data_IF_745107618123
#
_entry.id   IF_745107618123
#
_cell.length_a   1.000
_cell.length_b   1.000
_cell.length_c   1.000
_cell.angle_alpha   90.00
_cell.angle_beta   90.00
_cell.angle_gamma   90.00
#
_symmetry.space_group_name_H-M   'P 1'
#
loop_
_entity.id
_entity.type
_entity.pdbx_description
1 polymer ?
#
# COMPACT_ATOMS: atom_id res chain seq x y z
N UNK A 1 29.24 14.05 21.53
CA UNK A 1 29.49 15.27 20.74
C UNK A 1 28.41 15.44 19.71
N UNK A 2 27.39 16.87 20.00
CA UNK A 2 26.65 16.96 18.49
C UNK A 2 26.77 16.46 17.10
N UNK A 3 26.60 15.93 16.56
CA UNK A 3 27.22 15.73 15.53
C UNK A 3 26.84 17.28 14.38
N UNK A 4 27.20 17.51 13.63
CA UNK A 4 26.92 18.81 12.75
C UNK A 4 26.11 18.29 12.10
N UNK A 5 25.05 18.64 12.12
CA UNK A 5 23.49 17.80 10.62
C UNK A 5 23.98 18.69 9.59
N UNK A 6 23.98 17.46 9.17
CA UNK A 6 24.80 18.19 7.26
C UNK A 6 23.48 18.86 7.00
N UNK A 7 23.33 20.02 6.92
CA UNK A 7 21.89 20.46 6.45
C UNK A 7 22.38 20.98 4.61
N UNK A 8 21.17 20.48 3.83
CA UNK A 8 21.35 20.62 2.34
C UNK A 8 21.38 22.14 2.39
N UNK A 9 22.02 22.83 1.07
CA UNK A 9 21.76 23.53 0.71
C UNK A 9 20.96 24.95 1.13
N UNK A 10 21.01 25.91 2.24
CA UNK A 10 19.54 26.46 2.30
C UNK A 10 18.54 26.88 0.73
N UNK A 11 19.64 27.34 -0.10
CA UNK A 11 19.16 27.66 -1.67
C UNK A 11 17.92 26.07 -1.92
N UNK A 12 18.99 25.31 -2.14
CA UNK A 12 17.47 23.91 -2.79
C UNK A 12 16.46 23.80 -1.84
N UNK A 13 17.07 24.04 -0.40
CA UNK A 13 15.45 24.10 0.48
C UNK A 13 14.83 24.86 0.21
N UNK A 14 14.82 25.98 0.09
CA UNK A 14 14.13 27.24 -0.49
C UNK A 14 13.44 26.62 -1.85
N UNK A 15 14.33 26.62 -2.73
CA UNK A 15 13.42 25.72 -3.98
C UNK A 15 12.78 24.36 -3.94
N UNK A 16 13.02 23.71 -3.04
CA UNK A 16 12.09 22.44 -2.98
C UNK A 16 11.14 22.47 -2.38
N UNK A 17 11.13 24.19 -1.23
CA UNK A 17 9.64 24.41 -0.60
C UNK A 17 8.98 25.20 -0.99
N UNK A 18 9.45 25.60 -2.59
CA UNK A 18 8.09 26.12 -3.52
C UNK A 18 6.89 25.30 -3.79
N UNK A 19 5.65 25.91 -3.47
CA UNK A 19 4.66 24.64 -3.45
C UNK A 19 4.20 24.59 -5.24
N UNK A 20 3.63 23.89 -5.63
CA UNK A 20 3.10 23.18 -6.14
C UNK A 20 1.81 22.86 -6.53
N UNK A 21 0.69 23.73 -6.02
CA UNK A 21 -0.96 22.97 -5.99
C UNK A 21 -1.67 22.01 -6.47
N UNK A 22 -0.80 22.31 -8.32
CA UNK A 22 -1.48 21.31 -9.31
C UNK A 22 -1.17 19.71 -8.78
N UNK A 23 0.08 19.64 -8.33
CA UNK A 23 1.09 18.40 -8.31
C UNK A 23 -0.19 17.68 -6.59
N UNK A 24 -0.65 18.39 -5.71
CA UNK A 24 -1.17 18.16 -4.90
C UNK A 24 -2.77 17.86 -5.02
N UNK A 25 -3.50 18.75 -5.73
CA UNK A 25 -4.64 18.69 -6.15
C UNK A 25 -5.05 17.96 -7.22
N UNK A 26 -3.97 16.98 -7.85
CA UNK A 26 -3.49 15.99 -9.15
C UNK A 26 -3.32 14.98 -8.11
N UNK A 27 -2.98 14.36 -6.93
CA UNK A 27 -2.66 13.41 -6.30
C UNK A 27 -4.39 13.48 -6.03
N UNK A 28 -5.16 14.37 -4.46
CA UNK A 28 -6.21 14.16 -4.39
C UNK A 28 -6.93 13.64 -5.00
N UNK A 29 -7.39 14.27 -6.62
CA UNK A 29 -8.21 13.98 -7.53
C UNK A 29 -7.84 12.44 -8.31
N UNK A 30 -7.08 12.14 -8.32
CA UNK A 30 -6.37 10.35 -8.52
C UNK A 30 -6.76 9.79 -7.66
N UNK A 31 -6.63 9.75 -6.28
CA UNK A 31 -7.04 8.94 -5.01
C UNK A 31 -8.43 8.73 -5.40
N UNK A 32 -9.30 9.93 -4.99
CA UNK A 32 -10.71 10.30 -5.08
C UNK A 32 -11.33 9.57 -6.80
N UNK A 33 -10.79 9.51 -7.37
CA UNK A 33 -11.03 8.75 -8.58
C UNK A 33 -10.63 7.38 -8.50
N UNK A 34 -9.85 6.72 -8.28
CA UNK A 34 -10.04 5.78 -7.01
C UNK A 34 -10.63 4.86 -6.41
N UNK A 35 -11.39 5.71 -5.77
CA UNK A 35 -12.43 5.80 -4.58
C UNK A 35 -13.55 5.32 -5.56
N UNK A 36 -13.60 6.27 -5.85
CA UNK A 36 -15.47 6.22 -6.93
C UNK A 36 -15.26 5.09 -8.18
N UNK A 37 -14.42 4.80 -8.49
CA UNK A 37 -14.21 3.83 -9.56
C UNK A 37 -14.51 2.45 -8.59
N UNK A 38 -13.55 2.11 -7.11
CA UNK A 38 -14.24 0.97 -6.89
C UNK A 38 -15.18 0.81 -6.25
N UNK A 39 -16.25 2.06 -5.85
CA UNK A 39 -17.53 1.57 -5.27
C UNK A 39 -18.33 1.65 -6.77
N UNK A 40 -18.29 2.32 -7.99
CA UNK A 40 -18.62 1.82 -9.54
C UNK A 40 -18.46 0.22 -9.48
N UNK A 41 -17.45 -0.43 -9.11
CA UNK A 41 -17.05 -1.71 -9.49
C UNK A 41 -17.84 -2.48 -9.06
N UNK A 42 -17.84 -2.45 -7.81
CA UNK A 42 -18.24 -3.09 -6.78
C UNK A 42 -19.83 -2.95 -6.98
N UNK A 43 -20.80 -1.94 -7.03
CA UNK A 43 -21.89 -1.64 -7.12
C UNK A 43 -22.38 -2.60 -8.79
N UNK A 44 -21.27 -2.27 -9.91
CA UNK A 44 -21.81 -3.30 -10.78
C UNK A 44 -21.44 -4.58 -11.28
N UNK A 45 -20.59 -5.43 -9.88
CA UNK A 45 -20.50 -6.36 -9.58
C UNK A 45 -21.43 -7.01 -8.96
N UNK A 46 -22.19 -6.41 -8.02
CA UNK A 46 -22.92 -6.66 -6.75
C UNK A 46 -23.22 -7.68 -6.28
N UNK A 47 -22.11 -8.42 -5.70
CA UNK A 47 -21.56 -9.47 -4.89
C UNK A 47 -20.45 -9.55 -3.62
N UNK A 48 -21.15 -10.10 -2.72
CA UNK A 48 -20.58 -10.21 -1.08
C UNK A 48 -19.28 -10.01 -1.37
N UNK A 49 -18.53 -11.12 -2.18
CA UNK A 49 -16.68 -10.71 -2.03
C UNK A 49 -16.77 -9.60 -2.91
N UNK A 50 -17.24 -8.98 -3.62
CA UNK A 50 -16.28 -7.48 -4.21
C UNK A 50 -16.66 -6.54 -3.09
N UNK A 51 -17.39 -6.15 -2.18
CA UNK A 51 -17.18 -5.93 -1.12
C UNK A 51 -16.40 -6.02 -0.09
N UNK A 52 -15.80 -6.98 0.37
CA UNK A 52 -14.85 -7.59 1.10
C UNK A 52 -13.71 -7.72 0.39
N UNK A 53 -12.96 -7.43 -0.80
CA UNK A 53 -12.27 -7.28 -1.55
C UNK A 53 -11.97 -5.90 -1.84
N UNK A 54 -12.93 -4.91 -2.16
CA UNK A 54 -13.24 -3.89 -2.03
C UNK A 54 -12.02 -2.12 -0.69
N UNK A 55 -12.35 -3.22 0.57
CA UNK A 55 -11.72 -2.91 1.54
C UNK A 55 -10.26 -2.54 1.32
N UNK A 56 -9.59 -3.63 0.77
CA UNK A 56 -8.44 -2.90 0.19
C UNK A 56 -7.87 -1.83 -0.43
N UNK A 57 -8.56 -1.33 -1.64
CA UNK A 57 -7.81 -0.30 -2.02
C UNK A 57 -8.52 0.67 -1.63
N UNK A 58 -9.93 0.64 -1.18
CA UNK A 58 -10.34 2.13 -0.62
C UNK A 58 -9.41 2.21 1.22
N UNK A 59 -9.29 1.19 1.76
CA UNK A 59 -8.12 0.79 2.54
C UNK A 59 -7.00 2.02 2.14
N UNK A 60 -6.24 1.68 1.38
CA UNK A 60 -5.31 1.99 0.38
C UNK A 60 -5.06 3.76 0.43
N UNK A 61 -6.49 3.77 -0.41
CA UNK A 61 -6.46 5.45 -0.90
C UNK A 61 -6.75 6.41 0.93
N UNK A 62 -7.51 5.70 1.60
CA UNK A 62 -7.50 6.09 2.76
C UNK A 62 -6.27 6.22 3.09
N UNK A 63 -4.92 5.70 3.76
CA UNK A 63 -3.68 6.19 3.56
C UNK A 63 -3.33 7.10 2.80
N UNK A 64 -3.35 7.20 1.52
CA UNK A 64 -3.23 8.40 0.59
C UNK A 64 -3.44 9.41 1.23
N UNK A 65 -5.25 9.60 1.44
CA UNK A 65 -5.85 11.03 1.89
C UNK A 65 -4.99 10.83 3.76
N UNK A 66 -4.77 10.23 4.57
CA UNK A 66 -4.35 10.83 5.81
C UNK A 66 -2.78 11.57 5.09
N UNK A 67 -1.96 10.92 4.17
CA UNK A 67 -0.64 11.51 3.73
C UNK A 67 -0.94 13.17 3.38
N UNK A 68 -1.85 13.23 2.12
CA UNK A 68 -2.30 14.67 1.89
C UNK A 68 -2.74 15.26 2.93
N UNK A 69 -3.32 14.71 4.04
CA UNK A 69 -4.46 15.27 5.08
C UNK A 69 -3.10 16.15 6.31
N UNK A 70 -1.87 14.88 6.45
CA UNK A 70 -0.11 15.17 6.85
C UNK A 70 0.10 16.72 5.84
N UNK A 71 0.09 16.55 5.18
CA UNK A 71 0.87 17.90 4.38
C UNK A 71 0.15 18.81 4.19
N UNK A 72 -0.75 18.84 4.17
CA UNK A 72 -2.03 19.98 4.49
C UNK A 72 -1.64 20.62 6.17
N UNK A 73 -1.58 19.76 7.25
CA UNK A 73 -1.73 20.01 8.32
C UNK A 73 -0.53 20.90 8.25
N UNK A 74 0.53 20.94 7.40
CA UNK A 74 2.16 21.22 6.97
C UNK A 74 1.96 22.84 6.33
N UNK A 75 0.82 23.04 5.81
CA UNK A 75 0.13 24.31 4.86
C UNK A 75 0.58 24.13 3.43
N UNK A 76 1.22 23.14 3.19
CA UNK A 76 1.75 22.48 2.17
C UNK A 76 0.82 22.39 0.83
N UNK A 77 -0.16 22.43 1.02
CA UNK A 77 -1.50 21.93 -0.05
C UNK A 77 -1.88 22.79 -1.35
N UNK A 78 -1.43 24.28 -0.97
CA UNK A 78 -1.72 25.80 -1.73
C UNK A 78 -1.17 26.65 -0.64
N UNK A 79 -1.51 28.09 -1.31
CA UNK A 79 -1.95 29.25 -0.98
C UNK A 79 -3.41 30.16 -1.25
N UNK A 80 -4.17 30.56 -0.18
CA UNK A 80 -3.98 31.14 0.79
C UNK A 80 -3.64 30.06 1.87
N UNK A 81 -3.37 30.07 3.51
CA UNK A 81 -3.51 29.09 4.57
C UNK A 81 -4.91 28.77 4.64
N UNK A 82 -5.90 29.41 4.57
CA UNK A 82 -7.41 29.18 4.54
C UNK A 82 -7.99 27.88 3.54
N UNK A 83 -7.79 28.42 2.15
CA UNK A 83 -7.77 27.61 1.02
C UNK A 83 -6.90 25.88 1.45
N UNK A 84 -6.16 26.24 2.11
CA UNK A 84 -5.05 24.95 2.13
C UNK A 84 -6.00 23.93 3.14
N UNK A 85 -6.67 24.94 4.53
CA UNK A 85 -7.37 24.38 5.09
C UNK A 85 -8.57 23.66 4.52
N UNK A 86 -9.42 24.55 4.17
CA UNK A 86 -10.75 24.13 3.65
C UNK A 86 -10.37 22.91 2.41
N UNK A 87 -9.60 22.93 2.14
CA UNK A 87 -9.09 21.84 0.87
C UNK A 87 -8.69 20.53 1.60
N UNK A 88 -7.80 20.48 2.42
CA UNK A 88 -7.22 19.58 3.00
C UNK A 88 -7.88 19.17 4.29
N UNK A 89 -8.80 20.35 4.93
CA UNK A 89 -10.27 19.33 5.80
C UNK A 89 -11.21 18.76 4.81
N UNK A 90 -11.53 19.18 3.71
CA UNK A 90 -12.74 18.74 2.95
C UNK A 90 -12.23 17.41 2.04
N UNK A 91 -11.53 17.31 1.89
CA UNK A 91 -10.69 16.43 0.52
C UNK A 91 -10.15 15.19 1.27
N UNK A 92 -9.24 15.46 2.32
CA UNK A 92 -8.69 14.39 2.91
C UNK A 92 -8.90 14.40 5.28
N UNK A 93 -9.11 15.24 5.44
CA UNK A 93 -9.37 15.27 6.83
C UNK A 93 -10.89 14.56 7.22
N UNK A 94 -11.40 14.86 7.16
CA UNK A 94 -13.05 14.63 7.37
C UNK A 94 -13.53 13.21 7.08
N UNK A 95 -13.24 13.10 5.71
CA UNK A 95 -13.53 11.88 4.95
C UNK A 95 -12.92 10.62 6.05
N UNK A 96 -11.37 10.97 6.50
CA UNK A 96 -11.18 10.03 7.73
C UNK A 96 -11.82 9.91 9.06
N UNK A 97 -12.75 10.84 9.21
CA UNK A 97 -13.22 11.51 10.71
C UNK A 97 -12.45 12.13 11.62
N UNK A 98 -10.96 12.76 10.83
CA UNK A 98 -10.53 13.80 11.30
C UNK A 98 -10.44 15.13 11.28
N UNK A 99 -9.82 15.95 12.27
CA UNK A 99 -9.85 17.80 11.81
C UNK A 99 -8.37 17.85 11.89
N UNK A 100 -8.44 18.95 10.90
CA UNK A 100 -6.75 19.22 10.23
C UNK A 100 -6.22 20.38 11.01
N UNK A 101 -7.18 21.45 12.10
CA UNK A 101 -6.62 22.02 13.27
C UNK A 101 -6.20 20.84 14.98
N UNK A 102 -6.82 20.11 15.28
CA UNK A 102 -6.95 19.04 15.76
C UNK A 102 -5.49 18.05 15.70
N UNK A 103 -5.44 17.67 14.81
CA UNK A 103 -4.12 16.87 14.40
C UNK A 103 -2.98 17.87 14.12
N UNK A 104 -2.65 18.84 13.50
CA UNK A 104 -2.05 19.97 13.98
C UNK A 104 -1.09 20.40 14.66
N UNK A 105 -2.17 20.43 15.82
CA UNK A 105 -1.34 20.73 16.97
C UNK A 105 -0.97 19.61 17.67
N UNK A 106 -1.16 18.10 17.48
CA UNK A 106 -0.77 16.85 18.14
C UNK A 106 0.65 16.82 17.17
N UNK A 107 0.36 17.11 15.92
CA UNK A 107 1.37 16.88 15.23
C UNK A 107 2.70 17.57 15.33
N UNK A 108 2.47 18.91 15.17
CA UNK A 108 3.49 19.86 15.74
C UNK A 108 4.33 19.72 17.23
N UNK A 109 3.20 19.32 17.70
CA UNK A 109 3.85 18.86 19.31
C UNK A 109 5.22 17.76 19.42
N UNK A 110 4.66 16.92 18.16
CA UNK A 110 5.33 15.55 18.10
C UNK A 110 6.57 16.33 17.65
N UNK A 111 6.68 16.68 16.40
CA UNK A 111 7.99 17.43 15.74
C UNK A 111 9.00 18.31 16.55
N UNK A 112 8.31 18.72 17.41
CA UNK A 112 9.03 19.83 18.37
C UNK A 112 9.85 18.84 19.88
N UNK A 113 9.19 17.69 19.41
CA UNK A 113 9.25 16.93 21.16
C UNK A 113 9.71 15.68 20.43
N UNK A 114 10.07 15.68 19.31
CA UNK A 114 10.72 13.95 18.88
C UNK A 114 11.43 13.42 19.50
N UNK A 115 11.25 12.11 19.78
CA UNK A 115 12.12 11.20 20.77
C UNK A 115 12.60 11.52 22.21
N UNK A 116 12.08 12.67 22.72
CA UNK A 116 11.68 12.84 24.05
C UNK A 116 10.89 12.36 25.07
N UNK A 117 10.85 12.17 26.00
CA UNK A 117 9.61 11.22 27.18
C UNK A 117 8.44 12.19 26.72
N UNK A 118 8.34 13.87 26.47
CA UNK A 118 7.49 14.28 26.22
C UNK A 118 7.06 14.69 24.74
N UNK A 119 7.16 13.18 23.71
CA UNK A 119 6.67 13.22 22.78
C UNK A 119 5.35 12.64 22.59
N UNK A 120 4.25 13.23 22.04
CA UNK A 120 2.83 12.73 22.39
C UNK A 120 2.78 11.29 21.77
N UNK A 121 3.67 11.14 20.79
CA UNK A 121 3.48 9.57 20.67
C UNK A 121 3.83 8.65 20.72
N UNK A 122 5.18 8.75 21.14
CA UNK A 122 5.35 8.24 22.69
C UNK A 122 4.79 7.41 23.88
N UNK A 123 4.00 8.85 24.03
CA UNK A 123 3.00 8.77 25.51
C UNK A 123 2.17 7.83 25.02
N UNK A 124 1.08 8.11 23.77
CA UNK A 124 0.58 7.25 23.21
C UNK A 124 0.26 5.70 23.05
N UNK A 125 2.57 5.36 22.27
CA UNK A 125 2.97 4.31 22.25
C UNK A 125 2.85 3.78 23.78
N UNK A 126 3.39 4.35 24.83
CA UNK A 126 3.76 3.63 26.11
C UNK A 126 2.12 3.07 26.80
N UNK A 127 1.34 3.40 26.49
CA UNK A 127 -0.41 3.11 26.86
C UNK A 127 -0.43 1.67 26.25
N UNK A 128 0.67 1.20 25.50
CA UNK A 128 0.26 -0.25 24.81
C UNK A 128 1.04 -1.17 25.00
N UNK A 129 1.49 -2.30 25.18
CA UNK A 129 1.88 -2.98 25.02
C UNK A 129 3.04 -3.65 24.19
N UNK A 130 2.05 -3.56 22.55
CA UNK A 130 2.37 -3.77 21.21
C UNK A 130 3.58 -3.52 20.53
N UNK A 131 4.07 -2.62 20.68
CA UNK A 131 5.68 -1.44 20.56
C UNK A 131 6.32 -1.94 21.41
N UNK A 132 6.50 -2.47 22.27
CA UNK A 132 7.35 -2.93 22.78
C UNK A 132 8.92 -4.06 22.00
N UNK A 133 10.14 -3.45 22.41
CA UNK A 133 10.93 -4.37 21.50
C UNK A 133 12.04 -5.21 22.57
N UNK A 134 12.93 -6.55 22.48
CA UNK A 134 12.13 -6.83 20.99
C UNK A 134 11.15 -7.36 20.25
N UNK A 135 10.78 -7.17 19.05
CA UNK A 135 9.77 -7.31 18.16
C UNK A 135 9.82 -9.07 18.37
N UNK A 136 8.85 -9.63 18.77
CA UNK A 136 8.31 -11.02 18.37
C UNK A 136 7.49 -11.16 17.15
N UNK A 137 7.82 -11.54 15.79
CA UNK A 137 7.11 -11.27 14.86
C UNK A 137 5.78 -12.37 14.53
N UNK A 138 5.25 -13.23 15.64
CA UNK A 138 4.03 -13.70 16.08
C UNK A 138 2.97 -12.25 16.49
N UNK A 139 3.18 -12.00 17.42
CA UNK A 139 2.68 -11.00 18.03
C UNK A 139 2.79 -9.78 16.73
N UNK A 140 3.47 -9.20 16.27
CA UNK A 140 3.28 -8.09 15.40
C UNK A 140 2.62 -8.45 13.98
N UNK A 141 2.32 -9.68 13.33
CA UNK A 141 1.54 -10.17 12.59
C UNK A 141 0.33 -10.26 13.01
N UNK A 142 0.26 -11.30 14.42
CA UNK A 142 -1.58 -10.90 14.82
C UNK A 142 -1.95 -9.78 15.53
N UNK A 143 -1.20 -8.70 15.25
CA UNK A 143 -1.56 -7.66 15.85
C UNK A 143 -1.81 -6.85 14.36
N UNK A 144 -1.19 -6.56 13.28
CA UNK A 144 -1.34 -6.58 11.71
C UNK A 144 -3.19 -7.43 11.43
N UNK A 145 -2.73 -8.53 11.20
CA UNK A 145 -3.98 -9.59 11.00
C UNK A 145 -5.57 -9.49 11.86
N UNK A 146 -5.03 -8.53 13.43
CA UNK A 146 -5.99 -8.24 13.84
C UNK A 146 -6.97 -6.90 13.51
N UNK A 147 -6.10 -5.79 13.26
CA UNK A 147 -6.26 -4.61 12.71
C UNK A 147 -7.35 -5.24 11.43
N UNK A 148 -7.27 -5.99 10.56
CA UNK A 148 -7.46 -5.94 9.30
C UNK A 148 -8.82 -7.45 9.62
N UNK A 149 -8.90 -7.38 10.51
CA UNK A 149 -10.44 -7.89 11.00
C UNK A 149 -11.35 -7.64 11.73
N UNK A 150 -10.82 -5.63 12.20
CA UNK A 150 -11.85 -4.92 12.89
C UNK A 150 -10.93 -4.99 14.22
N UNK A 151 -9.72 -5.17 14.87
CA UNK A 151 -8.81 -4.78 15.41
C UNK A 151 -8.36 -3.44 15.77
N UNK A 152 -8.27 -2.09 14.78
CA UNK A 152 -8.47 -0.93 14.24
C UNK A 152 -9.34 -0.34 15.26
N UNK A 153 -10.76 -0.60 15.78
CA UNK A 153 -11.35 0.11 16.42
C UNK A 153 -10.77 1.30 17.18
N UNK A 154 -10.20 0.10 18.48
CA UNK A 154 -9.44 1.32 19.76
C UNK A 154 -8.70 2.45 19.04
N UNK A 155 -7.82 2.18 18.00
CA UNK A 155 -7.27 2.89 16.82
C UNK A 155 -7.81 4.02 16.20
N UNK A 156 -8.94 4.08 16.18
CA UNK A 156 -9.86 4.98 15.39
C UNK A 156 -10.36 6.06 16.81
N UNK A 157 -10.98 5.39 18.25
CA UNK A 157 -11.66 6.35 18.79
C UNK A 157 -10.23 6.82 19.20
N UNK A 158 -9.18 6.58 19.31
CA UNK A 158 -7.69 7.13 19.88
C UNK A 158 -7.93 8.44 19.55
N UNK A 159 -7.23 8.03 17.88
CA UNK A 159 -7.28 9.21 16.85
C UNK A 159 -8.48 10.26 17.30
N UNK A 160 -9.71 9.92 17.17
CA UNK A 160 -10.75 10.99 17.40
C UNK A 160 -10.50 11.67 18.62
N UNK A 161 -10.12 11.43 19.63
CA UNK A 161 -9.36 12.16 20.94
C UNK A 161 -8.29 12.99 20.96
N UNK A 162 -6.75 12.49 19.71
CA UNK A 162 -5.66 12.85 19.46
C UNK A 162 -5.94 13.87 18.60
N UNK A 163 -6.50 14.21 18.43
CA UNK A 163 -7.63 14.97 16.76
C UNK A 163 -8.42 15.93 17.01
N UNK A 164 -9.34 16.39 18.40
CA UNK A 164 -9.80 16.44 18.98
C UNK A 164 -10.23 18.11 18.32
N UNK A 165 -11.32 18.61 17.75
CA UNK A 165 -11.43 20.07 16.70
C UNK A 165 -11.32 20.75 17.82
N UNK A 166 -10.46 22.33 17.56
CA UNK A 166 -9.65 23.45 18.27
C UNK A 166 -10.67 23.99 17.55
N UNK A 167 -11.39 24.15 16.85
CA UNK A 167 -12.40 25.31 16.54
C UNK A 167 -13.83 24.53 16.84
N UNK A 168 -15.24 25.13 16.83
CA UNK A 168 -16.36 24.78 16.73
C UNK A 168 -17.15 25.06 14.98
N UNK A 169 -16.42 25.83 14.46
CA UNK A 169 -15.99 25.32 12.82
C UNK A 169 -15.74 24.07 12.31
N UNK A 170 -14.44 23.52 13.05
CA UNK A 170 -14.04 22.15 12.49
C UNK A 170 -14.84 21.08 13.10
N UNK A 171 -15.71 21.21 14.15
CA UNK A 171 -16.67 20.23 14.90
C UNK A 171 -17.54 20.38 14.04
N UNK A 172 -18.42 21.31 13.48
CA UNK A 172 -19.67 21.37 12.93
C UNK A 172 -19.63 20.87 11.67
N UNK A 173 -18.72 21.71 11.22
CA UNK A 173 -18.41 21.21 9.77
C UNK A 173 -17.79 19.89 9.29
N UNK A 174 -16.99 18.76 9.99
CA UNK A 174 -16.94 17.21 10.04
C UNK A 174 -18.47 17.07 10.61
N UNK A 175 -19.09 17.04 11.55
CA UNK A 175 -20.66 16.69 11.47
C UNK A 175 -21.47 16.99 10.38
N UNK A 176 -21.84 18.59 9.58
CA UNK A 176 -22.63 18.50 8.21
C UNK A 176 -21.73 17.34 7.57
N UNK A 177 -20.23 17.72 7.25
CA UNK A 177 -19.84 16.59 6.21
C UNK A 177 -20.58 15.57 6.22
N UNK A 178 -20.59 14.72 7.14
CA UNK A 178 -20.30 12.95 7.18
C UNK A 178 -22.10 13.29 7.13
N UNK A 179 -23.26 14.25 7.73
CA UNK A 179 -24.34 14.23 7.73
C UNK A 179 -24.75 14.21 6.33
N UNK A 180 -23.93 14.89 5.73
CA UNK A 180 -24.69 15.24 4.13
C UNK A 180 -24.39 14.21 3.22
N UNK A 181 -23.02 13.65 3.48
CA UNK A 181 -22.37 12.67 3.01
C UNK A 181 -23.45 11.01 3.33
N UNK A 182 -23.76 10.98 4.26
CA UNK A 182 -24.73 9.94 4.35
C UNK A 182 -26.31 10.16 4.34
N UNK A 183 -26.89 10.98 4.75
CA UNK A 183 -27.97 11.23 3.78
C UNK A 183 -28.41 11.63 2.64
N UNK A 184 -27.27 11.99 1.76
CA UNK A 184 -26.90 11.51 0.35
C UNK A 184 -27.16 10.14 -0.05
N UNK A 185 -26.63 9.46 0.73
CA UNK A 185 -26.14 7.95 0.12
C UNK A 185 -27.66 7.53 0.57
N UNK A 186 -28.13 7.40 1.19
CA UNK A 186 -29.75 6.84 2.44
C UNK A 186 -30.17 7.61 1.59
N UNK A 187 -30.45 8.55 0.75
CA UNK A 187 -31.68 8.80 0.19
C UNK A 187 -31.54 8.39 -1.41
N UNK A 188 -29.88 7.88 -1.67
CA UNK A 188 -30.34 7.27 -3.16
C UNK A 188 -30.39 5.48 -2.91
N UNK A 189 -30.27 5.07 -1.83
CA UNK A 189 -30.83 3.77 -1.60
C UNK A 189 -29.17 3.32 -1.73
N UNK A 190 -28.38 4.05 -1.44
CA UNK A 190 -26.87 3.66 -1.40
C UNK A 190 -26.03 3.43 0.04
N UNK A 191 -26.91 3.20 1.27
CA UNK A 191 -26.71 3.23 2.47
C UNK A 191 -25.02 2.32 2.59
N UNK A 192 -24.79 1.38 1.97
CA UNK A 192 -23.95 0.25 2.26
C UNK A 192 -22.31 1.06 1.59
N UNK A 193 -22.35 2.48 0.88
CA UNK A 193 -21.25 3.28 0.64
C UNK A 193 -20.57 3.78 2.25
N UNK A 194 -21.14 4.54 2.66
CA UNK A 194 -20.51 5.07 3.55
C UNK A 194 -20.32 4.05 4.74
N UNK A 195 -21.16 2.90 4.70
CA UNK A 195 -20.77 1.51 5.90
C UNK A 195 -19.21 0.91 5.09
N UNK A 196 -19.18 0.58 3.93
CA UNK A 196 -17.93 0.43 3.51
C UNK A 196 -16.99 0.94 3.72
N UNK A 197 -16.85 2.32 3.64
CA UNK A 197 -16.14 2.95 4.04
C UNK A 197 -15.44 3.31 5.25
N UNK A 198 -16.41 3.12 6.20
CA UNK A 198 -15.96 3.10 7.67
C UNK A 198 -15.43 1.77 8.31
N UNK A 199 -15.70 0.55 7.19
CA UNK A 199 -15.16 -1.06 7.50
C UNK A 199 -13.71 -0.73 7.03
N UNK A 200 -13.36 0.27 6.28
CA UNK A 200 -11.75 0.17 5.49
C UNK A 200 -11.34 0.97 6.52
N UNK A 201 -12.01 1.99 6.86
CA UNK A 201 -10.95 2.80 7.84
C UNK A 201 -10.26 1.90 9.25
N UNK A 202 -11.76 1.47 9.59
CA UNK A 202 -11.51 0.50 10.50
C UNK A 202 -10.75 -1.16 10.56
N UNK A 203 -10.15 -1.29 9.83
CA UNK A 203 -9.22 -2.30 9.61
C UNK A 203 -8.05 -1.85 8.64
N UNK A 204 -8.19 -1.95 6.79
CA UNK A 204 -7.06 -2.03 5.94
C UNK A 204 -6.18 -0.25 6.36
N UNK A 205 -6.71 0.62 6.55
CA UNK A 205 -6.40 1.96 6.99
C UNK A 205 -5.39 1.86 8.29
N UNK A 206 -6.20 1.43 9.61
CA UNK A 206 -5.24 1.20 10.87
C UNK A 206 -4.13 -0.25 10.74
N UNK A 207 -4.39 -0.90 10.14
CA UNK A 207 -3.69 -1.71 9.76
C UNK A 207 -2.00 -0.89 9.13
N UNK A 208 -2.17 -0.27 7.97
CA UNK A 208 -1.30 0.24 7.36
C UNK A 208 -0.69 1.39 8.63
N UNK A 209 -1.16 1.89 9.27
CA UNK A 209 -1.22 3.23 9.90
C UNK A 209 0.13 2.68 10.78
N UNK A 210 -0.28 1.12 11.59
CA UNK A 210 0.58 0.26 12.16
C UNK A 210 1.68 0.05 11.83
N UNK A 211 1.51 -0.30 10.13
CA UNK A 211 2.95 -0.79 9.63
C UNK A 211 3.65 1.03 9.53
N UNK A 212 3.72 2.26 9.24
CA UNK A 212 4.09 3.30 9.33
C UNK A 212 4.77 3.38 10.63
N UNK A 213 4.46 2.97 11.72
CA UNK A 213 4.42 3.59 13.37
C UNK A 213 5.78 2.80 13.18
N UNK A 214 5.36 1.03 12.99
CA UNK A 214 6.66 0.30 12.82
C UNK A 214 8.05 0.75 12.17
N UNK A 215 7.38 1.01 11.21
CA UNK A 215 8.42 1.02 9.99
C UNK A 215 9.04 3.33 10.14
N UNK A 216 8.83 3.94 10.35
CA UNK A 216 8.87 5.44 10.87
C UNK A 216 9.62 5.61 12.06
N UNK A 217 8.99 5.47 13.42
CA UNK A 217 9.37 5.74 14.82
C UNK A 217 9.19 5.31 15.90
N UNK A 218 9.49 3.63 15.67
CA UNK A 218 9.19 2.70 16.37
C UNK A 218 10.99 2.46 17.10
N UNK A 219 10.86 2.95 18.51
CA UNK A 219 12.14 2.82 19.01
C UNK A 219 13.45 3.15 19.00
N UNK A 220 13.34 4.58 17.98
CA UNK A 220 14.58 5.67 17.60
C UNK A 220 13.83 6.85 18.56
N UNK A 221 15.24 7.59 18.83
CA UNK A 221 15.07 8.84 19.32
C UNK A 221 14.57 10.02 18.03
N UNK A 222 14.52 9.58 16.89
CA UNK A 222 14.19 10.12 15.41
C UNK A 222 13.43 9.71 14.33
N UNK A 223 14.29 9.72 13.06
CA UNK A 223 13.05 8.92 12.58
C UNK A 223 13.58 7.90 11.52
N UNK A 224 13.06 6.64 11.29
CA UNK A 224 13.80 5.26 10.48
C UNK A 224 14.16 6.40 9.14
N UNK A 225 15.07 5.92 8.39
CA UNK A 225 15.29 6.23 6.55
C UNK A 225 15.17 4.71 6.07
N UNK A 226 13.78 4.63 5.53
CA UNK A 226 14.20 3.37 5.08
C UNK A 226 13.20 3.20 4.01
N UNK A 227 13.85 2.19 3.06
CA UNK A 227 13.56 2.31 1.37
C UNK A 227 12.39 0.97 1.56
N UNK A 228 11.44 1.38 0.65
CA UNK A 228 9.94 0.64 0.40
C UNK A 228 9.75 0.18 -1.14
N UNK A 229 9.78 -0.47 -1.09
CA UNK A 229 9.21 -1.17 -3.09
C UNK A 229 8.82 -0.67 -3.25
N UNK A 230 8.46 0.11 -4.34
CA UNK A 230 7.47 1.15 -5.07
C UNK A 230 6.10 0.79 -5.41
N UNK A 231 5.84 -0.88 -5.81
CA UNK A 231 4.43 -0.81 -5.31
C UNK A 231 4.60 -1.87 -3.99
N UNK A 232 4.81 -2.02 -3.04
CA UNK A 232 4.36 -1.56 -1.89
C UNK A 232 3.76 -0.25 -1.02
N UNK A 233 4.95 0.98 -1.39
CA UNK A 233 4.45 1.82 -1.13
C UNK A 233 3.62 2.42 -1.95
N UNK A 234 3.02 2.29 -2.75
CA UNK A 234 2.08 2.68 -3.26
C UNK A 234 0.63 2.33 -2.40
N UNK A 235 0.80 1.23 -2.17
CA UNK A 235 -0.12 0.63 -0.86
C UNK A 235 -0.53 0.94 0.36
N UNK A 236 0.50 1.12 0.93
CA UNK A 236 0.59 1.57 2.49
C UNK A 236 1.39 2.69 2.63
N UNK A 237 2.30 3.54 1.79
CA UNK A 237 3.00 4.75 2.43
C UNK A 237 2.71 5.52 0.98
N UNK A 238 1.18 5.99 0.56
CA UNK A 238 1.17 6.93 -0.70
C UNK A 238 1.98 8.20 -0.42
N UNK A 239 2.18 9.10 -1.38
CA UNK A 239 2.54 10.21 -1.41
C UNK A 239 3.77 10.56 -0.69
N UNK A 240 5.09 9.47 -1.10
CA UNK A 240 6.08 9.69 -0.22
C UNK A 240 5.84 9.71 1.40
N UNK A 241 5.09 9.70 2.10
CA UNK A 241 4.76 9.67 3.32
C UNK A 241 5.90 8.67 3.89
N UNK A 242 6.66 7.26 3.39
CA UNK A 242 7.64 6.98 4.02
C UNK A 242 9.41 7.77 3.99
N UNK A 243 8.69 8.88 3.31
CA UNK A 243 10.17 9.53 3.37
C UNK A 243 10.02 10.37 4.65
N UNK A 244 10.17 9.69 5.80
CA UNK A 244 9.46 10.40 7.21
C UNK A 244 10.34 11.08 7.76
N UNK A 245 11.82 10.48 7.41
CA UNK A 245 13.34 11.45 7.96
C UNK A 245 12.92 12.36 7.51
N UNK A 246 13.13 12.69 6.04
CA UNK A 246 13.34 13.87 5.16
C UNK A 246 12.35 14.58 5.32
N UNK A 247 10.94 14.82 5.90
CA UNK A 247 10.24 15.23 6.49
C UNK A 247 10.33 16.08 7.54
N UNK A 248 10.84 15.15 8.58
CA UNK A 248 10.69 15.75 10.08
C UNK A 248 12.28 16.71 9.57
N UNK A 249 13.10 16.41 9.15
CA UNK A 249 14.38 17.20 8.88
C UNK A 249 14.27 18.45 8.11
N UNK A 250 13.12 18.78 7.54
CA UNK A 250 12.67 19.74 6.74
C UNK A 250 11.23 19.71 6.06
N UNK A 251 10.45 20.23 7.31
CA UNK A 251 8.52 19.92 6.78
C UNK A 251 8.03 20.56 6.24
N UNK A 252 9.00 21.83 5.99
CA UNK A 252 8.38 22.62 4.42
C UNK A 252 8.33 22.17 3.51
N UNK A 253 9.39 21.22 2.87
CA UNK A 253 9.25 20.65 1.71
C UNK A 253 7.86 19.39 1.37
N UNK A 254 7.21 19.48 0.52
CA UNK A 254 6.06 19.00 0.11
C UNK A 254 6.32 17.21 -0.38
N UNK A 255 5.45 16.11 -0.30
CA UNK A 255 5.72 15.07 -0.42
C UNK A 255 6.13 15.14 -1.77
N UNK A 256 5.93 15.60 -2.62
CA UNK A 256 6.32 15.64 -4.01
C UNK A 256 7.45 16.01 -4.80
N UNK A 257 7.94 16.48 -3.73
CA UNK A 257 9.39 17.03 -3.42
C UNK A 257 10.28 16.23 -2.49
N UNK A 258 10.03 15.23 -1.32
CA UNK A 258 10.94 14.41 -0.83
C UNK A 258 11.72 13.62 -1.53
N UNK A 259 11.67 12.78 -2.56
CA UNK A 259 12.61 12.45 -3.23
C UNK A 259 13.77 13.28 -3.59
N UNK A 260 13.61 14.33 -4.07
CA UNK A 260 14.26 15.11 -4.42
C UNK A 260 15.46 15.81 -3.21
N UNK A 261 14.48 15.79 -2.49
CA UNK A 261 15.53 16.10 -0.88
C UNK A 261 15.73 14.81 -0.95
N UNK A 262 15.78 14.00 -0.33
CA UNK A 262 16.38 13.03 -0.24
C UNK A 262 17.71 12.45 -1.26
N UNK A 263 17.88 12.92 -2.53
CA UNK A 263 19.02 12.21 -3.11
C UNK A 263 20.40 13.55 -2.97
N UNK A 264 19.26 14.93 -2.25
CA UNK A 264 20.38 16.01 -2.24
C UNK A 264 20.94 15.99 -0.45
N UNK A 265 20.16 15.17 0.28
CA UNK A 265 20.25 15.40 1.41
C UNK A 265 21.33 14.49 2.09
N UNK A 266 22.46 14.35 2.65
CA UNK A 266 23.19 13.10 3.47
C UNK A 266 22.97 12.82 4.51
N UNK A 267 22.56 11.92 5.15
CA UNK A 267 22.15 11.19 6.45
C UNK A 267 22.17 9.92 6.83
N UNK A 268 21.27 9.32 7.94
CA UNK A 268 21.50 7.92 8.37
C UNK A 268 21.56 7.15 7.07
N UNK A 269 21.95 6.11 7.10
CA UNK A 269 22.04 4.82 5.81
C UNK A 269 20.44 4.26 5.70
N UNK A 270 19.83 4.22 4.34
CA UNK A 270 19.00 3.73 4.16
C UNK A 270 18.69 2.68 4.29
N UNK A 271 17.98 1.76 5.19
CA UNK A 271 17.52 0.63 5.90
C UNK A 271 16.88 -0.20 4.66
N UNK A 272 16.53 -1.63 4.51
CA UNK A 272 15.57 -2.19 4.05
C UNK A 272 14.19 -2.97 4.78
N UNK A 273 13.26 -2.82 4.52
CA UNK A 273 12.09 -3.68 5.57
C UNK A 273 12.70 -4.57 6.11
N UNK A 274 12.83 -5.62 5.59
CA UNK A 274 14.21 -6.70 6.11
C UNK A 274 15.19 -6.36 6.99
N UNK A 275 15.87 -5.73 7.00
CA UNK A 275 17.18 -5.44 8.01
C UNK A 275 16.63 -4.66 8.81
N UNK A 276 15.50 -3.93 8.83
CA UNK A 276 14.64 -3.07 9.97
C UNK A 276 13.68 -4.58 10.88
N UNK A 277 12.86 -5.09 10.52
CA UNK A 277 12.84 -5.93 10.82
C UNK A 277 13.41 -6.66 12.08
N UNK A 278 14.47 -7.32 11.46
CA UNK A 278 15.72 -8.12 11.84
C UNK A 278 15.90 -7.22 13.00
N UNK A 279 16.58 -5.80 13.43
CA UNK A 279 16.68 -5.23 14.26
C UNK A 279 16.04 -4.80 15.26
N UNK A 280 14.15 -4.73 14.96
CA UNK A 280 13.47 -4.92 15.93
C UNK A 280 13.55 -6.27 16.28
N UNK A 281 13.85 -7.46 15.60
CA UNK A 281 13.90 -8.43 16.37
C UNK A 281 15.03 -9.02 17.30
N UNK A 282 15.81 -8.57 17.28
CA UNK A 282 17.28 -8.96 17.65
C UNK A 282 18.08 -7.31 18.75
N UNK A 283 16.91 -6.53 18.82
CA UNK A 283 17.76 -5.61 19.70
C UNK A 283 17.53 -5.45 21.31
N UNK A 284 18.22 -4.85 22.02
CA UNK A 284 17.94 -4.56 23.14
C UNK A 284 16.20 -4.11 23.75
N UNK A 285 16.00 -4.82 24.86
CA UNK A 285 14.65 -4.69 25.00
C UNK A 285 14.45 -3.03 25.68
N UNK A 286 13.01 -2.67 24.96
CA UNK A 286 12.80 -1.35 25.27
C UNK A 286 11.53 -1.50 25.09
N UNK A 287 11.15 -0.95 26.90
CA UNK A 287 9.10 -0.68 26.75
C UNK A 287 8.53 -0.02 25.34
N UNK A 288 7.19 -0.22 25.13
CA UNK A 288 6.64 0.73 24.82
C UNK A 288 7.06 2.37 24.97
N UNK A 289 6.87 2.70 23.84
CA UNK A 289 7.57 4.16 24.18
C UNK A 289 8.65 4.28 24.36
N UNK A 290 9.54 4.02 24.86
CA UNK A 290 11.12 3.81 25.03
C UNK A 290 11.67 4.27 23.62
N UNK A 291 12.65 4.85 23.41
CA UNK A 291 13.46 5.34 22.70
C UNK A 291 14.85 4.56 22.74
N UNK A 292 16.16 4.25 21.83
CA UNK A 292 17.21 4.57 21.76
C UNK A 292 17.49 4.42 20.79
N UNK A 293 18.84 5.17 20.36
CA UNK A 293 19.50 4.74 19.28
C UNK A 293 19.89 3.45 18.36
N UNK A 294 18.80 2.58 17.82
CA UNK A 294 18.66 1.42 17.43
C UNK A 294 19.71 1.43 15.93
N UNK A 295 19.39 2.94 15.23
CA UNK A 295 20.03 3.02 14.22
C UNK A 295 21.80 2.59 14.25
N UNK A 296 22.19 2.54 14.96
CA UNK A 296 23.94 2.21 15.24
C UNK A 296 23.92 1.01 15.17
N UNK A 297 23.12 -0.10 16.11
CA UNK A 297 23.10 -1.63 15.55
C UNK A 297 22.71 -1.80 14.68
N UNK A 298 21.77 -1.09 13.80
CA UNK A 298 21.20 -1.63 11.88
C UNK A 298 22.35 -1.46 11.19
N UNK A 299 23.48 -0.82 11.68
CA UNK A 299 24.47 -0.40 10.23
C UNK A 299 25.64 -1.79 9.75
N UNK A 300 25.37 -2.99 10.75
CA UNK A 300 26.37 -4.23 10.44
C UNK A 300 25.90 -4.69 8.58
N UNK A 301 24.36 -3.80 8.07
CA UNK A 301 23.95 -5.08 6.87
C UNK A 301 24.79 -3.42 5.35
N UNK A 302 25.07 -4.30 4.87
CA UNK A 302 25.90 -3.98 3.66
C UNK A 302 24.96 -2.62 3.11
N UNK A 303 25.38 -1.27 3.20
CA UNK A 303 25.11 -0.19 3.18
C UNK A 303 24.29 -0.52 0.94
N UNK A 304 23.28 -0.19 0.66
CA UNK A 304 23.08 0.04 -0.95
C UNK A 304 23.43 1.31 -1.03
N UNK A 305 24.23 1.38 -1.92
CA UNK A 305 25.05 2.43 -2.38
C UNK A 305 23.74 2.64 -3.48
N UNK A 306 23.21 4.12 -3.49
CA UNK A 306 22.34 4.81 -4.94
C UNK A 306 22.58 4.20 -5.44
N UNK A 307 21.93 3.25 -6.27
CA UNK A 307 22.16 2.45 -7.44
C UNK A 307 21.29 2.99 -8.48
N UNK A 308 22.13 4.61 -9.85
CA UNK A 308 21.47 5.28 -10.38
C UNK A 308 20.88 4.07 -11.74
N UNK A 309 19.88 4.94 -12.46
CA UNK A 309 19.14 4.11 -13.48
C UNK A 309 18.65 2.81 -13.82
N UNK A 310 18.07 2.74 -12.76
CA UNK A 310 17.03 0.92 -12.93
C UNK A 310 16.15 0.78 -13.76
N UNK A 311 16.65 0.39 -15.14
CA UNK A 311 15.18 0.51 -16.43
C UNK A 311 13.96 0.06 -15.48
N UNK A 312 12.67 0.71 -15.33
CA UNK A 312 11.46 0.66 -14.24
C UNK A 312 11.13 -0.48 -13.84
N UNK A 313 11.36 -0.65 -12.55
CA UNK A 313 10.34 -1.69 -12.07
C UNK A 313 9.07 -1.94 -12.71
N UNK A 314 8.63 -0.81 -12.87
CA UNK A 314 6.98 -0.34 -13.56
C UNK A 314 7.29 -1.26 -14.72
N UNK A 315 8.15 -1.07 -16.03
CA UNK A 315 7.91 -1.68 -17.26
C UNK A 315 8.27 -3.10 -16.98
N UNK A 316 8.63 -3.84 -16.47
CA UNK A 316 8.58 -5.07 -15.75
C UNK A 316 7.32 -5.69 -14.76
N UNK A 317 6.57 -5.16 -14.33
CA UNK A 317 5.49 -5.28 -14.10
C UNK A 317 4.32 -5.19 -14.62
N UNK A 318 4.69 -4.44 -15.72
CA UNK A 318 3.52 -4.04 -16.85
C UNK A 318 3.67 -5.00 -18.01
N UNK A 319 5.05 -5.03 -18.44
CA UNK A 319 5.54 -5.73 -19.44
C UNK A 319 5.72 -7.81 -19.44
N UNK A 320 5.80 -7.75 -17.92
CA UNK A 320 5.74 -9.26 -17.79
C UNK A 320 4.79 -10.06 -16.91
N UNK A 321 3.42 -8.70 -16.06
CA UNK A 321 2.84 -9.46 -15.41
C UNK A 321 1.30 -8.82 -15.65
N UNK A 322 1.82 -7.34 -15.78
CA UNK A 322 -0.33 -7.21 -16.14
C UNK A 322 -0.15 -7.10 -17.62
N UNK A 323 0.72 -7.15 -18.19
CA UNK A 323 0.31 -7.54 -20.00
C UNK A 323 0.12 -8.63 -20.56
N UNK A 324 0.65 -9.95 -19.74
CA UNK A 324 0.19 -10.98 -19.92
C UNK A 324 -0.97 -11.61 -19.34
N UNK A 325 -1.52 -10.82 -18.16
CA UNK A 325 -2.71 -11.09 -17.55
C UNK A 325 -3.97 -10.36 -17.76
N UNK A 326 -3.51 -9.04 -18.70
CA UNK A 326 -4.68 -8.70 -19.77
C UNK A 326 -5.18 -9.34 -20.61
N UNK A 327 -3.92 -9.85 -21.50
CA UNK A 327 -4.06 -10.34 -22.88
C UNK A 327 -4.90 -11.84 -22.85
N UNK A 328 -4.49 -12.39 -21.41
CA UNK A 328 -4.59 -13.76 -20.85
C UNK A 328 -6.80 -13.27 -20.83
N UNK A 329 -7.13 -12.54 -20.04
CA UNK A 329 -8.35 -12.29 -19.74
C UNK A 329 -9.04 -11.89 -21.26
N UNK A 330 -8.61 -10.54 -21.97
CA UNK A 330 -8.83 -10.41 -23.65
C UNK A 330 -9.01 -12.00 -24.48
N UNK A 331 -8.10 -12.82 -24.61
CA UNK A 331 -8.23 -13.91 -25.50
C UNK A 331 -9.26 -14.73 -24.84
N UNK A 332 -8.97 -14.94 -23.36
CA UNK A 332 -10.51 -15.80 -22.85
C UNK A 332 -11.68 -14.83 -22.65
N UNK A 333 -11.88 -14.19 -22.67
CA UNK A 333 -13.22 -13.00 -22.80
C UNK A 333 -13.60 -13.41 -24.36
N UNK A 334 -12.72 -13.20 -25.49
CA UNK A 334 -13.05 -13.38 -27.00
C UNK A 334 -13.28 -14.58 -27.62
N UNK A 335 -12.35 -15.35 -26.54
CA UNK A 335 -12.30 -16.95 -27.80
C UNK A 335 -13.39 -17.77 -27.08
N UNK A 336 -13.41 -18.01 -25.45
CA UNK A 336 -14.08 -19.44 -25.04
C UNK A 336 -15.74 -19.25 -25.11
N UNK A 337 -16.04 -20.75 -25.78
CA UNK A 337 -17.65 -20.61 -25.66
C UNK A 337 -18.46 -20.51 -24.51
N UNK A 338 -19.40 -19.85 -24.22
CA UNK A 338 -20.22 -19.57 -23.36
C UNK A 338 -21.18 -20.53 -22.54
N UNK A 339 -20.50 -21.23 -22.02
CA UNK A 339 -21.45 -22.29 -21.07
C UNK A 339 -20.29 -22.77 -19.55
N UNK A 340 -19.76 -22.03 -19.44
CA UNK A 340 -18.68 -22.72 -18.51
C UNK A 340 -18.90 -22.02 -16.95
N UNK A 341 -18.04 -21.99 -15.87
CA UNK A 341 -18.53 -21.72 -14.53
C UNK A 341 -18.01 -19.75 -14.30
N UNK A 342 -17.32 -19.53 -15.28
CA UNK A 342 -17.02 -18.12 -15.41
C UNK A 342 -18.38 -17.19 -15.97
N UNK A 343 -19.34 -17.60 -16.65
CA UNK A 343 -20.43 -17.21 -17.18
C UNK A 343 -21.32 -17.63 -15.97
N UNK A 344 -21.37 -19.14 -15.15
CA UNK A 344 -23.00 -19.08 -14.66
C UNK A 344 -22.18 -18.27 -13.05
N UNK A 345 -20.70 -18.09 -12.79
CA UNK A 345 -20.63 -17.14 -11.16
C UNK A 345 -20.82 -15.33 -12.29
N UNK A 346 -20.76 -15.25 -13.38
CA UNK A 346 -20.97 -13.66 -13.28
C UNK A 346 -22.34 -13.63 -13.61
N UNK A 347 -23.35 -14.74 -13.99
CA UNK A 347 -24.55 -15.01 -14.37
C UNK A 347 -25.05 -14.44 -13.08
N UNK A 348 -24.73 -15.32 -11.97
CA UNK A 348 -25.03 -15.21 -10.14
C UNK A 348 -24.44 -13.88 -10.07
N UNK A 349 -23.66 -13.26 -10.67
CA UNK A 349 -23.07 -11.96 -10.46
C UNK A 349 -24.37 -10.79 -11.29
N UNK A 350 -25.20 -11.28 -11.66
CA UNK A 350 -25.88 -10.61 -12.92
C UNK A 350 -25.25 -9.81 -13.78
N UNK A 351 -23.98 -10.01 -14.25
CA UNK A 351 -23.50 -9.83 -15.33
C UNK A 351 -23.78 -10.91 -16.50
N UNK A 352 -23.99 -10.10 -17.29
CA UNK A 352 -24.36 -11.01 -18.65
C UNK A 352 -23.18 -10.74 -19.54
N UNK A 353 -22.41 -11.50 -20.14
CA UNK A 353 -21.67 -10.52 -21.31
C UNK A 353 -22.43 -11.09 -23.04
N UNK A 354 -22.43 -9.90 -23.37
CA UNK A 354 -22.74 -10.32 -24.82
C UNK A 354 -22.09 -11.43 -26.15
N UNK A 355 -22.46 -11.73 -26.41
CA UNK A 355 -22.14 -13.53 -26.80
C UNK A 355 -20.59 -13.24 -27.98
N UNK A 356 -19.75 -14.38 -27.70
CA UNK A 356 -18.81 -13.91 -28.58
C UNK A 356 -18.69 -13.56 -29.70
N UNK A 357 -18.04 -12.90 -30.73
CA UNK A 357 -18.42 -12.28 -31.39
C UNK A 357 -17.86 -13.29 -32.52
N UNK A 358 -16.64 -13.95 -32.11
CA UNK A 358 -15.97 -15.02 -33.23
C UNK A 358 -16.60 -16.64 -32.63
N UNK A 359 -17.60 -17.03 -33.94
CA UNK A 359 -17.56 -18.26 -33.52
C UNK A 359 -15.75 -19.19 -33.14
N UNK A 360 -16.10 -19.98 -31.61
CA UNK A 360 -14.83 -20.26 -31.21
C UNK A 360 -14.27 -21.53 -31.90
N UNK A 361 -15.56 -22.21 -32.48
CA UNK A 361 -15.51 -23.66 -32.76
C UNK A 361 -14.22 -23.99 -33.58
N UNK A 362 -13.44 -22.93 -34.79
CA UNK A 362 -12.26 -23.53 -35.71
C UNK A 362 -10.99 -23.51 -34.67
N UNK A 363 -11.43 -22.03 -33.75
CA UNK A 363 -9.73 -21.62 -33.33
C UNK A 363 -9.35 -22.10 -32.10
N UNK A 364 -10.74 -22.71 -31.07
CA UNK A 364 -10.41 -23.01 -29.44
C UNK A 364 -9.94 -24.11 -29.02
N UNK A 365 -9.68 -25.31 -30.06
CA UNK A 365 -8.36 -26.31 -30.19
C UNK A 365 -6.97 -25.88 -30.46
N UNK A 366 -6.70 -24.69 -30.83
CA UNK A 366 -5.37 -23.78 -31.41
C UNK A 366 -4.89 -22.68 -30.24
N UNK A 367 -6.41 -21.65 -29.71
CA UNK A 367 -5.58 -20.90 -28.81
C UNK A 367 -6.52 -21.15 -27.20
N UNK A 368 -6.89 -21.68 -27.07
CA UNK A 368 -8.16 -22.16 -25.81
C UNK A 368 -6.95 -22.18 -24.40
N UNK A 369 -5.88 -22.61 -24.78
CA UNK A 369 -4.57 -23.04 -23.78
C UNK A 369 -3.75 -21.65 -23.66
N UNK A 370 -3.69 -20.56 -24.40
CA UNK A 370 -3.07 -19.64 -24.43
C UNK A 370 -3.64 -19.40 -22.66
N UNK A 371 -4.53 -18.38 -22.44
CA UNK A 371 -4.99 -17.82 -20.81
C UNK A 371 -4.36 -18.56 -19.85
N UNK A 372 -4.46 -20.00 -19.82
CA UNK A 372 -3.59 -20.39 -19.25
C UNK A 372 -2.27 -20.55 -18.73
N UNK A 373 -1.58 -20.56 -20.08
CA UNK A 373 -0.13 -20.17 -20.52
C UNK A 373 0.16 -18.89 -19.82
N UNK A 374 -0.48 -17.41 -20.60
CA UNK A 374 -0.41 -16.34 -20.15
C UNK A 374 -0.55 -15.92 -18.14
N UNK A 375 -1.54 -16.25 -18.05
CA UNK A 375 -1.76 -16.21 -16.55
C UNK A 375 -0.87 -16.96 -15.25
N UNK A 376 -0.22 -18.40 -16.21
CA UNK A 376 0.52 -18.90 -15.16
C UNK A 376 2.13 -18.06 -15.15
N UNK A 377 2.44 -17.71 -17.11
CA UNK A 377 3.27 -16.59 -16.79
C UNK A 377 3.85 -15.38 -15.87
N UNK A 378 2.37 -14.90 -15.92
CA UNK A 378 2.20 -13.61 -15.40
C UNK A 378 2.42 -14.11 -13.46
N UNK A 379 1.95 -14.62 -13.01
CA UNK A 379 1.80 -15.16 -12.02
C UNK A 379 3.33 -15.95 -11.42
N UNK A 380 3.81 -16.53 -12.13
CA UNK A 380 5.36 -17.05 -11.80
C UNK A 380 6.18 -15.63 -11.87
N UNK A 381 6.20 -14.59 -12.90
CA UNK A 381 6.95 -13.31 -12.82
C UNK A 381 6.38 -12.81 -11.59
N UNK A 382 5.46 -12.57 -11.44
CA UNK A 382 5.13 -11.73 -9.97
C UNK A 382 5.52 -12.30 -8.84
N UNK A 383 5.62 -13.57 -8.53
CA UNK A 383 6.36 -14.02 -7.46
C UNK A 383 7.55 -14.24 -7.46
N UNK A 384 8.37 -14.54 -9.01
CA UNK A 384 9.83 -13.83 -8.47
C UNK A 384 9.71 -12.95 -8.55
N UNK A 385 9.06 -11.29 -9.13
CA UNK A 385 9.34 -10.13 -8.61
C UNK A 385 9.03 -9.77 -7.03
N UNK A 386 8.54 -10.20 -6.17
CA UNK A 386 8.59 -10.14 -5.07
C UNK A 386 9.40 -10.82 -4.16
N UNK A 387 9.95 -11.72 -4.68
CA UNK A 387 11.30 -12.18 -3.54
C UNK A 387 12.14 -11.40 -3.78
N UNK A 388 12.56 -11.41 -2.19
CA UNK A 388 13.52 -10.66 -1.49
C UNK A 388 14.41 -11.31 -0.47
N UNK A 389 14.87 -12.42 -0.74
CA UNK A 389 15.99 -13.15 -0.42
C UNK A 389 17.33 -13.25 -1.02
N UNK A 390 18.40 -13.46 0.13
CA UNK A 390 19.56 -13.50 -0.52
C UNK A 390 19.86 -14.37 -2.05
N UNK A 391 20.60 -14.23 -2.52
CA UNK A 391 20.79 -15.14 -4.05
C UNK A 391 21.71 -16.28 -3.32
N UNK A 392 22.23 -16.44 -2.40
CA UNK A 392 22.81 -17.73 -2.26
C UNK A 392 21.81 -18.62 -1.28
N UNK A 393 20.41 -18.07 -1.39
CA UNK A 393 19.47 -19.39 -0.70
C UNK A 393 19.28 -19.64 -1.54
N UNK A 394 19.36 -20.60 -2.70
CA UNK A 394 18.61 -21.22 -3.85
C UNK A 394 17.91 -22.29 -3.55
N UNK A 395 17.74 -22.92 -2.18
CA UNK A 395 16.80 -23.88 -1.77
C UNK A 395 15.44 -23.06 -1.64
N UNK A 396 15.19 -22.01 -0.63
CA UNK A 396 14.54 -21.17 -0.32
C UNK A 396 13.86 -20.46 -1.42
N UNK A 397 14.51 -19.98 -2.51
CA UNK A 397 13.95 -19.19 -3.70
C UNK A 397 13.43 -20.25 -4.80
N UNK A 398 13.62 -21.10 -4.54
CA UNK A 398 12.93 -22.00 -5.28
C UNK A 398 11.95 -22.57 -5.03
N UNK A 399 11.84 -22.69 -3.44
CA UNK A 399 10.51 -23.22 -2.68
C UNK A 399 9.78 -22.27 -2.84
N UNK A 400 9.68 -21.15 -2.93
CA UNK A 400 9.36 -19.57 -3.53
C UNK A 400 8.91 -19.38 -4.52
N UNK A 401 8.91 -19.94 -5.53
CA UNK A 401 9.28 -19.77 -6.96
C UNK A 401 7.88 -21.12 -7.23
N UNK A 402 7.93 -21.99 -6.47
CA UNK A 402 7.21 -23.40 -6.95
C UNK A 402 5.72 -23.34 -5.66
N UNK A 403 5.39 -21.47 -5.17
CA UNK A 403 4.29 -21.59 -4.88
C UNK A 403 3.66 -21.37 -6.19
N UNK A 404 3.99 -20.80 -7.54
CA UNK A 404 3.23 -20.39 -8.48
C UNK A 404 3.17 -21.44 -9.36
N UNK A 405 4.39 -22.20 -9.40
CA UNK A 405 3.98 -23.34 -10.28
C UNK A 405 3.02 -24.70 -9.41
N UNK A 406 3.02 -25.06 -8.24
CA UNK A 406 1.73 -25.69 -7.53
C UNK A 406 0.53 -25.06 -7.71
N UNK A 407 0.27 -23.68 -7.50
CA UNK A 407 -1.14 -23.06 -7.92
C UNK A 407 -1.64 -23.06 -9.54
N UNK A 408 -0.66 -22.69 -10.06
CA UNK A 408 -0.79 -23.22 -11.60
C UNK A 408 -1.18 -25.15 -12.01
N UNK A 409 -0.99 -25.48 -11.75
CA UNK A 409 -0.49 -26.90 -11.66
C UNK A 409 -1.62 -27.64 -10.91
N UNK A 410 -1.67 -27.60 -9.80
CA UNK A 410 -2.71 -28.33 -8.77
C UNK A 410 -4.23 -27.44 -9.43
N UNK A 411 -4.38 -26.29 -10.19
CA UNK A 411 -5.59 -25.91 -10.55
C UNK A 411 -6.06 -26.94 -11.50
N UNK A 412 -5.24 -27.38 -12.40
CA UNK A 412 -5.26 -28.29 -13.69
C UNK A 412 -5.46 -29.76 -13.43
N UNK A 413 -4.50 -29.84 -12.24
CA UNK A 413 -4.82 -31.72 -11.49
C UNK A 413 -5.85 -31.99 -10.53
N UNK A 414 -6.38 -30.59 -10.19
CA UNK A 414 -7.58 -30.55 -9.35
C UNK A 414 -8.91 -30.36 -10.06
N UNK A 415 -8.84 -30.18 -11.38
CA UNK A 415 -9.99 -30.33 -12.39
C UNK A 415 -10.06 -31.90 -12.66
N UNK A 416 -8.89 -31.90 -13.25
CA UNK A 416 -8.77 -34.01 -13.61
C UNK A 416 -9.46 -34.24 -12.44
N UNK A 417 -8.99 -33.93 -11.35
CA UNK A 417 -9.49 -35.02 -10.19
C UNK A 417 -10.54 -34.62 -10.01
N UNK A 418 -11.78 -33.57 -10.63
CA UNK A 418 -12.96 -32.87 -10.45
C UNK A 418 -13.36 -32.05 -8.75
N UNK A 419 -12.34 -31.74 -8.43
CA UNK A 419 -12.25 -31.26 -6.96
C UNK A 419 -12.78 -29.90 -7.72
N UNK A 420 -12.02 -29.15 -7.83
CA UNK A 420 -12.58 -27.74 -8.97
C UNK A 420 -13.39 -27.92 -9.69
N UNK A 421 -14.85 -26.75 -9.98
CA UNK A 421 -15.36 -26.93 -10.99
C UNK A 421 -14.53 -26.01 -12.59
N UNK A 422 -14.60 -27.06 -13.54
CA UNK A 422 -14.01 -26.66 -15.42
C UNK A 422 -13.51 -28.23 -16.07
N UNK A 423 -12.56 -27.91 -17.25
CA UNK A 423 -12.88 -29.15 -17.84
C UNK A 423 -11.23 -29.38 -17.96
N UNK A 424 -10.74 -30.28 -17.47
CA UNK A 424 -9.01 -30.92 -17.82
C UNK A 424 -9.08 -30.99 -19.43
N UNK A 425 -7.79 -30.01 -19.60
CA UNK A 425 -7.17 -30.29 -21.08
C UNK A 425 -5.84 -30.46 -20.69
N UNK A 426 -4.71 -31.35 -21.27
CA UNK A 426 -3.73 -32.04 -20.95
C UNK A 426 -2.58 -30.72 -21.61
N UNK A 427 -3.55 -29.67 -22.97
CA UNK A 427 -3.15 -28.68 -23.63
C UNK A 427 -2.74 -27.46 -22.63
N UNK A 428 -3.65 -27.49 -21.59
CA UNK A 428 -4.29 -26.20 -20.55
C UNK A 428 -2.71 -26.86 -19.53
N UNK A 429 -2.60 -28.05 -19.18
CA UNK A 429 -1.44 -28.46 -17.93
C UNK A 429 -0.18 -28.34 -18.92
N UNK A 430 0.08 -28.76 -20.01
CA UNK A 430 1.38 -28.69 -20.63
C UNK A 430 1.84 -26.98 -20.67
N UNK A 431 0.85 -26.20 -21.50
CA UNK A 431 0.91 -25.08 -21.53
C UNK A 431 1.40 -24.25 -20.21
N UNK A 432 0.98 -24.30 -19.26
CA UNK A 432 1.42 -24.00 -17.59
C UNK A 432 2.82 -24.33 -17.62
N UNK A 433 2.74 -25.41 -17.90
CA UNK A 433 4.45 -26.28 -17.32
C UNK A 433 5.16 -25.34 -18.42
N UNK A 434 4.87 -25.18 -19.42
CA UNK A 434 6.15 -24.26 -20.43
C UNK A 434 6.01 -22.96 -19.91
N UNK A 435 5.03 -22.73 -20.10
CA UNK A 435 5.23 -20.90 -19.44
C UNK A 435 5.41 -20.81 -17.73
N UNK A 436 5.57 -21.49 -16.96
CA UNK A 436 6.76 -21.68 -15.86
C UNK A 436 7.93 -21.61 -15.97
N UNK A 437 8.37 -22.64 -16.99
CA UNK A 437 9.64 -22.44 -16.94
C UNK A 437 10.68 -21.06 -18.40
N UNK A 438 9.51 -20.62 -18.83
CA UNK A 438 9.45 -19.65 -19.23
C UNK A 438 10.02 -18.95 -18.60
N UNK A 439 8.83 -18.22 -17.97
CA UNK A 439 9.06 -17.24 -17.01
C UNK A 439 10.36 -17.81 -15.65
N UNK A 440 10.62 -18.45 -15.57
CA UNK A 440 11.63 -18.98 -14.63
C UNK A 440 12.88 -18.53 -15.50
N UNK A 441 13.42 -18.47 -16.83
CA UNK A 441 14.44 -18.31 -17.66
C UNK A 441 14.73 -16.75 -17.86
N UNK A 442 13.23 -16.32 -17.94
CA UNK A 442 13.54 -14.62 -17.92
C UNK A 442 13.85 -13.96 -16.30
N UNK A 443 13.22 -14.63 -15.18
CA UNK A 443 13.40 -14.25 -14.52
C UNK A 443 14.89 -14.67 -13.70
N UNK A 444 15.53 -15.34 -14.13
CA UNK A 444 17.01 -15.68 -13.86
C UNK A 444 17.99 -14.95 -14.67
N UNK A 445 17.79 -14.32 -15.64
CA UNK A 445 18.54 -13.27 -16.49
C UNK A 445 18.01 -11.89 -15.69
N UNK A 446 17.01 -11.56 -14.96
CA UNK A 446 17.06 -10.46 -14.67
C UNK A 446 17.88 -10.02 -12.98
N UNK A 447 18.05 -11.58 -12.49
CA UNK A 447 18.92 -11.15 -10.85
C UNK A 447 20.56 -11.82 -11.47
N UNK A 448 21.19 -11.58 -12.81
CA UNK A 448 22.26 -11.59 -12.74
C UNK A 448 22.41 -10.10 -13.98
N UNK A 449 21.84 -9.43 -14.17
CA UNK A 449 22.12 -7.76 -14.38
C UNK A 449 21.80 -7.06 -13.58
N UNK A 450 21.70 -7.45 -12.44
CA UNK A 450 21.34 -6.74 -10.58
C UNK A 450 23.04 -7.11 -10.09
N UNK A 451 23.69 -8.48 -10.09
CA UNK A 451 24.45 -8.70 -9.15
C UNK A 451 25.31 -7.81 -9.96
#
# INVERSE_FOLDING_TARGET
MAQANPSADPQLIRELSQLEPRRWLGAASADWAVIALTFLVVDAIDHPLAYVLAIIPLGSRQQALGALFHDAAHKLACRPSWLNDALGSALAAWPLGLTLGGYRRYHFAHHKQLGSADDPENHHKGLLRQWSLPARAPRVLLGFVGDLVGGGIPHLLAAGKLTRPVSVVEAIGMLVYWGVIFGVFVVLGLAWVPILWVVSIATVFWSGVRLRIWTEHLGTSSTHRVHVPEWFEQLIMPHEIGLHWEHHRHPSVPFYKLRALRAALPGPPIVSLPALARGFMTSAALRSGEVADLVTDLVTAPSMQSRARIRSPLRRVLGHVLGPLGLGALIYALLRPRALLGDQWLAKLGVELPPSPISAGALAPVVGWLPSALWTYALTAFVASVWSGPASNDRARRAWLGVAFTIAIGWELGQAAQLWPGVFAVQDLLASVVAFFAALRYTSKLSCEDA
#
